data_IF_029226822663
#
_entry.id   IF_029226822663
#
_cell.length_a   1.000
_cell.length_b   1.000
_cell.length_c   1.000
_cell.angle_alpha   90.00
_cell.angle_beta   90.00
_cell.angle_gamma   90.00
#
_symmetry.space_group_name_H-M   'P 1'
#
loop_
_entity.id
_entity.type
_entity.pdbx_description
1 polymer ?
#
# COMPACT_ATOMS: atom_id res chain seq x y z
N UNK A 1 -32.04 18.35 -1.47
CA UNK A 1 -31.13 17.07 -1.39
C UNK A 1 -30.11 17.64 -1.61
N UNK A 2 -29.05 17.26 -0.37
CA UNK A 2 -28.64 16.25 0.48
C UNK A 2 -27.78 16.94 1.82
N UNK A 3 -28.07 17.44 2.71
CA UNK A 3 -27.25 17.71 3.80
C UNK A 3 -27.41 16.14 4.33
N UNK A 4 -28.26 15.15 4.16
CA UNK A 4 -27.90 13.81 4.66
C UNK A 4 -27.08 13.31 4.26
N UNK A 5 -26.30 13.37 3.00
CA UNK A 5 -25.43 12.45 2.52
C UNK A 5 -24.21 13.17 3.31
N UNK A 6 -23.62 13.99 3.23
CA UNK A 6 -22.10 14.43 3.92
C UNK A 6 -22.28 13.52 5.98
N UNK A 7 -23.71 14.27 6.12
CA UNK A 7 -23.98 13.31 7.85
C UNK A 7 -23.85 11.67 7.93
N UNK A 8 -24.19 10.98 6.98
CA UNK A 8 -24.20 9.63 6.90
C UNK A 8 -23.00 9.27 6.62
N UNK A 9 -22.08 9.81 5.67
CA UNK A 9 -20.64 9.60 5.88
C UNK A 9 -19.75 9.58 6.64
N UNK A 10 -20.07 11.06 7.74
CA UNK A 10 -19.27 11.06 8.85
C UNK A 10 -19.82 9.86 9.99
N UNK A 11 -21.21 9.58 10.25
CA UNK A 11 -21.39 8.47 11.15
C UNK A 11 -21.09 7.10 10.82
N UNK A 12 -20.71 6.76 9.47
CA UNK A 12 -20.06 5.82 9.14
C UNK A 12 -18.66 5.58 9.26
N UNK A 13 -18.09 6.89 8.87
CA UNK A 13 -16.49 6.81 9.39
C UNK A 13 -16.65 6.47 10.50
N UNK A 14 -17.24 7.30 11.52
CA UNK A 14 -17.37 6.85 12.95
C UNK A 14 -17.49 5.75 13.63
N UNK A 15 -18.84 5.00 12.80
CA UNK A 15 -18.93 3.86 13.38
C UNK A 15 -17.62 2.84 12.76
N UNK A 16 -17.14 2.68 11.43
CA UNK A 16 -16.24 1.88 11.24
C UNK A 16 -14.51 2.36 12.36
N UNK A 17 -14.61 3.46 12.66
CA UNK A 17 -13.58 3.75 13.49
C UNK A 17 -13.60 3.38 14.78
N UNK A 18 -14.89 3.15 15.17
CA UNK A 18 -15.01 2.81 16.74
C UNK A 18 -14.80 1.54 16.57
N UNK A 19 -15.51 0.47 15.48
CA UNK A 19 -15.77 -0.88 15.62
C UNK A 19 -14.34 -1.51 15.48
N UNK A 20 -13.55 -0.58 14.73
CA UNK A 20 -12.11 -1.47 14.49
C UNK A 20 -11.67 -0.81 15.84
N UNK A 21 -11.28 0.23 16.65
CA UNK A 21 -10.91 -0.14 18.16
C UNK A 21 -11.44 -0.98 18.69
N UNK A 22 -12.51 -1.67 19.09
CA UNK A 22 -12.65 -2.88 19.64
C UNK A 22 -11.36 -3.80 19.37
N UNK A 23 -11.00 -3.85 17.80
CA UNK A 23 -9.91 -4.59 17.58
C UNK A 23 -8.39 -5.00 18.24
N UNK A 24 -8.12 -3.08 18.69
CA UNK A 24 -7.03 -3.04 19.80
C UNK A 24 -6.82 -2.95 21.44
N UNK A 25 -8.70 -3.90 21.90
CA UNK A 25 -8.95 -3.79 23.14
C UNK A 25 -7.69 -4.40 24.23
N UNK A 26 -6.74 -5.40 23.73
CA UNK A 26 -6.17 -5.97 24.51
C UNK A 26 -5.19 -5.85 23.75
N UNK A 27 -3.89 -5.61 25.28
CA UNK A 27 -2.78 -5.43 25.59
C UNK A 27 -1.89 -6.76 25.37
N UNK A 28 -0.86 -6.55 24.11
CA UNK A 28 0.29 -8.36 23.95
C UNK A 28 0.99 -7.56 24.67
N UNK A 29 1.80 -9.31 25.05
CA UNK A 29 3.77 -8.99 25.17
C UNK A 29 4.36 -8.63 24.26
N UNK A 30 5.50 -7.62 24.75
CA UNK A 30 6.77 -7.64 23.10
C UNK A 30 7.09 -8.86 23.55
N UNK A 31 6.97 -9.59 21.89
CA UNK A 31 7.80 -10.45 21.17
C UNK A 31 8.93 -10.46 20.81
N UNK A 32 10.16 -10.68 21.71
CA UNK A 32 11.27 -10.65 21.07
C UNK A 32 11.72 -11.78 19.64
N UNK A 33 11.17 -11.33 18.41
CA UNK A 33 12.05 -12.08 17.19
C UNK A 33 12.90 -11.21 17.24
N UNK A 34 14.06 -12.39 16.47
CA UNK A 34 15.14 -12.17 16.11
C UNK A 34 14.96 -11.39 14.50
N UNK A 35 14.11 -11.24 13.42
CA UNK A 35 14.17 -10.00 12.39
C UNK A 35 12.71 -9.14 12.88
N UNK A 36 13.29 -8.02 12.11
CA UNK A 36 12.74 -6.66 12.21
C UNK A 36 11.64 -7.06 10.98
N UNK A 37 10.38 -7.22 11.51
CA UNK A 37 9.00 -7.36 10.54
C UNK A 37 8.53 -6.46 9.74
N UNK A 38 8.71 -6.25 8.44
CA UNK A 38 8.19 -4.78 7.84
C UNK A 38 6.72 -5.41 7.17
N UNK A 39 5.78 -4.99 7.41
CA UNK A 39 4.45 -4.94 6.62
C UNK A 39 4.02 -4.16 5.34
N UNK A 40 4.40 -4.71 4.19
CA UNK A 40 3.94 -3.83 3.25
C UNK A 40 2.32 -4.24 2.74
N UNK A 41 1.74 -2.65 2.73
CA UNK A 41 0.46 -3.06 2.28
C UNK A 41 -0.18 -2.08 0.85
N UNK A 42 -0.61 -3.35 0.21
CA UNK A 42 -1.35 -2.48 -0.99
C UNK A 42 -1.93 -3.60 -1.32
N UNK A 43 -3.27 -2.97 -1.81
CA UNK A 43 -4.39 -3.22 -2.37
C UNK A 43 -5.56 -2.96 -3.68
N UNK A 44 -4.70 -2.08 -4.29
CA UNK A 44 -4.95 -2.00 -5.47
C UNK A 44 -5.30 -3.05 -6.52
N UNK A 45 -5.84 -2.63 -7.81
CA UNK A 45 -6.26 -3.87 -8.77
C UNK A 45 -4.86 -4.42 -9.80
N UNK A 46 -4.67 -5.29 -10.19
CA UNK A 46 -3.98 -6.24 -10.81
C UNK A 46 -3.05 -5.30 -11.70
N UNK A 47 -3.45 -4.65 -12.42
CA UNK A 47 -2.77 -3.26 -13.42
C UNK A 47 -1.76 -2.79 -12.43
N UNK A 48 -2.31 -2.01 -11.27
CA UNK A 48 -1.85 -1.09 -10.78
C UNK A 48 -0.29 -1.79 -10.01
N UNK A 49 -0.68 -2.87 -9.49
CA UNK A 49 0.37 -4.24 -8.58
C UNK A 49 1.04 -4.19 -9.81
N UNK A 50 0.74 -4.90 -11.19
CA UNK A 50 1.83 -4.76 -12.13
C UNK A 50 3.02 -3.70 -12.83
N UNK A 51 2.47 -2.27 -12.36
CA UNK A 51 2.83 -1.12 -12.57
C UNK A 51 4.11 -1.27 -11.73
N UNK A 52 3.61 -1.31 -10.44
CA UNK A 52 4.19 -1.44 -8.86
C UNK A 52 5.41 -2.50 -9.16
N UNK A 53 5.63 -3.44 -9.69
CA UNK A 53 6.93 -4.52 -9.60
C UNK A 53 8.02 -3.89 -10.07
N UNK A 54 8.19 -2.95 -10.77
CA UNK A 54 8.84 -2.04 -10.65
C UNK A 54 9.95 -1.44 -9.33
N UNK A 55 9.28 -1.08 -8.51
CA UNK A 55 9.82 -1.01 -7.68
C UNK A 55 9.46 -1.57 -6.56
N UNK A 56 8.95 -2.60 -6.51
CA UNK A 56 8.51 -3.49 -5.31
C UNK A 56 9.11 -4.44 -4.82
N UNK A 57 10.10 -4.98 -5.91
CA UNK A 57 11.74 -5.44 -5.92
C UNK A 57 13.20 -4.77 -5.16
N UNK A 58 12.14 -3.84 -4.98
CA UNK A 58 13.52 -2.99 -4.56
C UNK A 58 13.24 -2.91 -2.66
N UNK A 59 12.08 -3.23 -2.41
CA UNK A 59 11.57 -3.28 -0.96
C UNK A 59 12.87 -4.49 -0.12
N UNK A 60 13.22 -5.37 -1.35
CA UNK A 60 14.16 -6.43 -0.76
C UNK A 60 15.35 -5.85 -0.47
N UNK A 61 15.78 -5.23 -1.06
CA UNK A 61 17.38 -4.62 -1.57
C UNK A 61 17.12 -3.49 0.26
N UNK A 62 16.19 -2.60 0.57
CA UNK A 62 15.75 -1.48 1.45
C UNK A 62 16.01 -2.73 2.67
N UNK A 63 15.38 -3.47 2.92
CA UNK A 63 14.90 -4.58 3.99
C UNK A 63 15.61 -5.68 3.58
N UNK A 64 16.90 -6.32 4.01
CA UNK A 64 17.75 -7.52 3.61
C UNK A 64 17.22 -8.42 4.72
N UNK A 65 17.35 -9.64 4.09
CA UNK A 65 16.46 -11.31 4.83
C UNK A 65 17.33 -11.87 5.78
N UNK A 66 18.33 -10.75 5.85
CA UNK A 66 19.38 -11.67 7.21
C UNK A 66 19.01 -10.87 8.28
N UNK A 67 18.00 -9.65 8.25
CA UNK A 67 17.77 -8.67 9.04
C UNK A 67 16.23 -8.78 9.34
N UNK A 68 15.51 -8.63 8.20
CA UNK A 68 14.14 -8.14 8.30
C UNK A 68 13.23 -9.36 7.53
N UNK A 69 12.10 -9.92 7.93
CA UNK A 69 10.95 -10.37 7.20
C UNK A 69 9.73 -9.38 6.78
N UNK A 70 9.66 -9.13 5.40
CA UNK A 70 8.55 -8.77 4.82
C UNK A 70 7.33 -9.56 4.42
N UNK A 71 6.19 -8.74 4.56
CA UNK A 71 4.61 -9.68 5.01
C UNK A 71 4.13 -8.39 4.01
N UNK A 72 3.63 -9.02 2.88
CA UNK A 72 2.57 -8.20 1.87
C UNK A 72 1.33 -8.44 2.14
N UNK A 73 0.50 -7.73 2.54
CA UNK A 73 -0.79 -7.51 2.87
C UNK A 73 -1.14 -7.15 1.64
N UNK A 74 -1.81 -7.89 0.53
CA UNK A 74 -2.42 -7.80 -0.86
C UNK A 74 -3.47 -8.02 -1.42
N UNK A 75 -4.31 -7.92 -2.72
CA UNK A 75 -5.45 -7.82 -2.83
C UNK A 75 -4.96 -9.38 -3.41
N UNK A 76 -6.62 -10.37 -2.69
CA UNK A 76 -6.79 -11.42 -2.77
C UNK A 76 -6.48 -11.60 -4.29
N UNK A 77 -7.26 -11.06 -5.26
CA UNK A 77 -7.37 -10.52 -6.92
C UNK A 77 -5.99 -11.54 -7.66
N UNK A 78 -4.67 -11.03 -6.94
CA UNK A 78 -3.65 -11.16 -7.47
C UNK A 78 -2.59 -11.56 -6.22
N UNK A 79 -2.62 -12.23 -5.19
CA UNK A 79 -2.23 -12.92 -4.44
C UNK A 79 -1.44 -13.95 -4.60
N UNK A 80 -2.29 -14.38 -5.42
CA UNK A 80 -1.31 -15.97 -5.94
C UNK A 80 -0.17 -15.57 -7.02
N UNK A 81 -0.23 -14.57 -7.64
CA UNK A 81 0.65 -14.29 -8.08
C UNK A 81 2.17 -13.93 -7.91
N UNK A 82 1.53 -13.15 -6.72
CA UNK A 82 2.64 -12.62 -5.55
C UNK A 82 3.46 -13.64 -4.63
N UNK A 83 2.56 -14.61 -4.23
CA UNK A 83 3.41 -15.59 -3.84
C UNK A 83 4.24 -16.39 -4.17
N UNK A 84 4.19 -16.15 -5.78
CA UNK A 84 5.71 -16.93 -6.28
C UNK A 84 6.98 -15.66 -6.30
N UNK A 85 7.02 -14.48 -6.42
CA UNK A 85 7.67 -13.62 -6.54
C UNK A 85 8.49 -13.33 -4.76
N UNK A 86 10.50 -13.10 -5.19
CA UNK A 86 11.12 -13.57 -4.26
C UNK A 86 11.25 -11.76 -3.35
N UNK A 87 10.35 -10.97 -3.32
CA UNK A 87 10.35 -9.77 -3.20
C UNK A 87 10.04 -9.80 -1.41
N UNK A 88 9.11 -10.68 -1.07
CA UNK A 88 8.58 -10.71 0.33
C UNK A 88 8.64 -12.30 0.65
N UNK A 89 8.38 -12.58 2.20
CA UNK A 89 8.80 -13.74 2.59
C UNK A 89 7.18 -14.13 3.00
N UNK A 90 6.05 -13.52 3.18
CA UNK A 90 4.42 -13.85 3.14
C UNK A 90 4.00 -13.03 2.24
N UNK A 91 2.99 -13.64 1.99
CA UNK A 91 1.45 -13.19 1.49
C UNK A 91 0.55 -12.89 2.22
N UNK A 92 -0.39 -12.02 2.98
CA UNK A 92 -1.61 -12.29 3.21
C UNK A 92 -3.07 -11.29 1.95
N UNK A 93 -3.83 -12.42 1.95
CA UNK A 93 -4.73 -12.14 0.93
C UNK A 93 -5.69 -11.18 1.27
N UNK A 94 -6.22 -9.64 1.05
CA UNK A 94 -7.19 -9.14 1.38
C UNK A 94 -8.39 -9.17 0.16
N UNK A 95 -9.33 -9.30 0.93
CA UNK A 95 -10.50 -9.40 -0.04
C UNK A 95 -11.53 -7.85 -0.24
N UNK A 96 -10.88 -6.97 -0.68
CA UNK A 96 -11.19 -5.42 -0.11
C UNK A 96 -12.88 -5.56 -0.45
N UNK A 97 -13.34 -6.19 -0.68
CA UNK A 97 -14.95 -6.23 -0.88
C UNK A 97 -15.26 -6.78 0.64
N UNK A 98 -14.69 -7.92 0.80
CA UNK A 98 -15.32 -8.64 2.12
C UNK A 98 -14.92 -7.21 3.33
N UNK A 99 -13.66 -7.08 3.15
CA UNK A 99 -13.52 -6.31 4.37
C UNK A 99 -13.95 -4.46 4.43
N UNK A 100 -14.69 -4.11 3.39
CA UNK A 100 -15.47 -3.24 3.36
C UNK A 100 -17.00 -3.62 4.27
N UNK A 101 -17.29 -4.93 3.32
CA UNK A 101 -19.09 -5.27 3.81
C UNK A 101 -19.03 -6.29 4.62
N UNK A 102 -18.43 -7.21 5.57
CA UNK A 102 -18.12 -8.48 6.40
C UNK A 102 -17.63 -7.98 7.79
N UNK A 103 -18.29 -7.56 8.74
CA UNK A 103 -17.84 -7.29 9.66
C UNK A 103 -16.63 -8.33 10.64
N UNK A 104 -16.97 -9.86 10.35
CA UNK A 104 -16.45 -10.51 10.98
C UNK A 104 -15.39 -10.87 10.07
N UNK A 105 -15.24 -10.95 8.99
CA UNK A 105 -13.81 -11.17 8.51
C UNK A 105 -12.87 -10.03 8.45
N UNK A 106 -13.53 -8.53 8.48
CA UNK A 106 -12.74 -7.20 9.18
C UNK A 106 -11.85 -7.48 10.14
N UNK A 107 -12.88 -7.94 11.27
CA UNK A 107 -11.96 -7.97 12.75
C UNK A 107 -11.10 -8.79 12.16
N UNK A 108 -11.25 -9.74 11.75
CA UNK A 108 -10.26 -11.33 11.92
C UNK A 108 -9.04 -11.07 11.52
N UNK A 109 -9.35 -9.90 10.21
CA UNK A 109 -8.11 -9.63 9.56
C UNK A 109 -7.57 -8.43 10.36
N UNK A 110 -8.09 -7.39 11.12
CA UNK A 110 -7.93 -6.46 11.87
C UNK A 110 -6.56 -7.49 13.15
N UNK A 111 -7.17 -7.98 13.29
CA UNK A 111 -6.72 -9.18 14.41
C UNK A 111 -5.18 -9.65 13.84
N UNK A 112 -5.41 -10.49 12.68
CA UNK A 112 -4.24 -11.08 11.86
C UNK A 112 -3.16 -9.82 11.70
N UNK A 113 -3.20 -8.98 11.33
CA UNK A 113 -2.41 -7.78 10.51
C UNK A 113 -2.07 -6.82 12.54
N UNK A 114 -2.91 -7.38 13.20
CA UNK A 114 -2.27 -6.51 14.91
C UNK A 114 -1.44 -7.52 15.48
N UNK A 115 -1.45 -8.87 15.02
CA UNK A 115 -1.18 -9.91 15.66
C UNK A 115 0.42 -10.28 14.89
N UNK A 116 0.94 -9.66 14.03
CA UNK A 116 2.47 -10.24 13.50
C UNK A 116 3.24 -9.03 14.17
N UNK A 117 2.93 -8.18 14.98
CA UNK A 117 3.61 -6.69 15.52
C UNK A 117 4.64 -6.05 14.92
N UNK A 118 4.21 -6.02 13.65
CA UNK A 118 5.32 -5.43 12.68
C UNK A 118 5.56 -4.46 13.03
N UNK A 119 7.04 -4.18 13.26
CA UNK A 119 8.28 -3.14 13.62
C UNK A 119 8.23 -1.92 12.52
N UNK A 120 7.92 -1.96 11.24
CA UNK A 120 7.45 -0.87 10.08
C UNK A 120 6.67 -1.45 9.61
N UNK A 121 5.61 -0.53 9.11
CA UNK A 121 4.43 -0.61 8.15
C UNK A 121 4.14 0.36 6.99
N UNK A 122 4.19 -0.53 5.62
CA UNK A 122 4.38 0.60 4.66
C UNK A 122 2.52 0.77 3.54
N UNK A 123 2.53 1.77 3.50
CA UNK A 123 0.96 1.89 2.37
C UNK A 123 1.89 2.35 1.24
N UNK A 124 2.50 2.21 0.11
CA UNK A 124 2.94 2.82 -0.57
C UNK A 124 1.79 3.74 -1.75
N UNK A 125 0.87 3.36 -2.01
CA UNK A 125 -0.38 3.57 -2.53
C UNK A 125 -0.50 5.02 -2.43
N UNK A 126 -0.65 5.98 -3.86
CA UNK A 126 -0.68 7.33 -3.74
C UNK A 126 -1.84 7.73 -3.19
N UNK A 127 -3.01 7.31 -3.70
CA UNK A 127 -4.58 7.06 -3.71
C UNK A 127 -5.37 6.27 -2.07
N UNK A 128 -4.55 6.56 -1.38
CA UNK A 128 -4.89 5.91 -0.10
C UNK A 128 -6.41 5.97 0.20
N UNK A 129 -6.75 4.66 0.43
CA UNK A 129 -8.23 4.47 1.20
C UNK A 129 -8.23 4.36 3.17
N UNK A 130 -9.46 5.14 3.11
CA UNK A 130 -9.58 4.99 4.78
C UNK A 130 -10.04 3.82 5.63
N UNK A 131 -11.26 2.54 4.84
CA UNK A 131 -11.24 1.83 5.14
C UNK A 131 -11.03 0.62 4.66
N UNK A 132 -9.87 0.79 3.40
CA UNK A 132 -8.71 -0.73 3.23
C UNK A 132 -7.39 -0.51 4.08
N UNK A 133 -6.66 0.47 3.11
CA UNK A 133 -5.38 0.74 3.37
C UNK A 133 -4.63 1.17 4.72
N UNK A 134 -5.47 2.32 5.47
CA UNK A 134 -5.07 2.90 6.36
C UNK A 134 -5.96 2.59 7.80
N UNK A 135 -7.06 1.51 7.20
CA UNK A 135 -7.36 0.40 8.10
C UNK A 135 -6.49 -0.14 8.63
N UNK A 136 -5.50 -1.10 7.87
CA UNK A 136 -4.44 -1.92 7.91
C UNK A 136 -3.19 -1.40 8.59
N UNK A 137 -2.76 -0.05 7.85
CA UNK A 137 -1.91 0.39 8.83
C UNK A 137 -2.28 0.75 10.46
N UNK A 138 -3.16 1.22 10.57
CA UNK A 138 -3.98 1.55 12.06
C UNK A 138 -3.62 0.24 12.83
N UNK A 139 -4.42 -1.05 12.22
CA UNK A 139 -4.30 -1.93 12.99
C UNK A 139 -2.89 -3.02 13.08
N UNK A 140 -1.57 -2.26 12.25
CA UNK A 140 -0.81 -2.86 12.44
C UNK A 140 0.42 -2.32 14.09
N UNK A 141 0.25 -1.24 14.72
CA UNK A 141 0.64 -0.69 15.86
C UNK A 141 2.23 -0.37 15.73
N UNK A 142 2.11 -0.27 14.44
CA UNK A 142 3.62 -0.71 14.70
C UNK A 142 4.32 1.07 14.71
N UNK A 143 5.67 0.84 15.41
CA UNK A 143 6.42 1.85 15.69
C UNK A 143 6.45 2.87 14.36
N UNK A 144 6.93 2.49 13.56
CA UNK A 144 7.08 2.96 12.29
C UNK A 144 6.17 2.60 10.95
N UNK A 145 5.03 3.88 10.66
CA UNK A 145 4.18 3.44 10.17
C UNK A 145 3.96 4.67 8.41
N UNK A 146 4.92 4.23 7.30
CA UNK A 146 4.79 4.88 6.33
C UNK A 146 3.44 4.77 5.16
N UNK A 147 3.38 6.29 4.66
CA UNK A 147 2.13 6.35 3.60
C UNK A 147 2.68 7.60 2.47
N UNK A 148 2.20 7.97 1.70
CA UNK A 148 2.29 8.35 0.83
C UNK A 148 1.30 9.72 1.36
N UNK A 149 1.40 11.56 2.02
CA UNK A 149 0.41 12.11 1.74
C UNK A 149 -0.59 12.35 0.89
N UNK A 150 -0.46 11.36 -0.53
CA UNK A 150 -1.58 11.20 -1.32
C UNK A 150 -2.31 12.39 -2.29
N UNK A 151 -3.58 11.70 -2.67
CA UNK A 151 -4.68 12.02 -2.49
C UNK A 151 -5.92 11.89 -2.23
N UNK A 152 -6.45 11.71 -1.13
CA UNK A 152 -7.71 11.30 -1.06
C UNK A 152 -8.87 12.69 -1.71
N UNK A 153 -9.67 11.88 -2.89
CA UNK A 153 -10.10 12.73 -3.44
C UNK A 153 -10.91 14.12 -2.74
N UNK A 154 -11.45 15.11 -3.48
CA UNK A 154 -11.74 16.31 -2.89
C UNK A 154 -12.96 16.23 -1.72
N UNK A 155 -13.89 15.02 -1.70
CA UNK A 155 -14.93 14.84 -0.92
C UNK A 155 -14.77 13.98 0.22
N UNK A 156 -13.40 13.91 0.77
CA UNK A 156 -13.58 13.14 1.80
C UNK A 156 -12.41 13.59 2.91
N UNK A 157 -12.64 15.00 3.59
CA UNK A 157 -11.21 15.59 4.26
C UNK A 157 -11.06 14.89 5.53
N UNK A 158 -12.66 14.84 6.11
CA UNK A 158 -12.98 13.66 7.54
C UNK A 158 -11.64 12.66 7.57
N UNK A 159 -12.02 12.06 6.84
CA UNK A 159 -11.14 10.71 6.64
C UNK A 159 -9.77 11.12 6.48
N UNK A 160 -9.51 11.69 5.59
CA UNK A 160 -8.15 12.13 5.52
C UNK A 160 -7.87 12.46 6.53
N UNK A 161 -8.14 13.67 7.43
CA UNK A 161 -7.50 13.90 8.70
C UNK A 161 -7.30 13.24 9.45
N UNK A 162 -8.38 12.30 9.98
CA UNK A 162 -8.58 10.77 10.59
C UNK A 162 -7.30 10.18 10.59
N UNK A 163 -7.32 9.46 9.42
CA UNK A 163 -6.08 8.39 8.64
C UNK A 163 -4.99 9.25 9.20
N UNK A 164 -4.68 10.25 8.71
CA UNK A 164 -3.44 11.17 8.87
C UNK A 164 -2.87 11.08 10.04
N UNK A 165 -3.64 10.86 11.09
CA UNK A 165 -2.88 10.94 12.05
C UNK A 165 -2.31 9.29 12.84
N UNK A 166 -2.73 8.13 12.18
CA UNK A 166 -2.86 6.74 12.13
C UNK A 166 -0.98 6.57 11.67
N UNK A 167 -0.68 7.46 11.22
CA UNK A 167 0.98 7.47 9.96
C UNK A 167 1.78 8.05 10.79
N UNK A 168 3.28 7.58 11.69
CA UNK A 168 3.83 8.20 11.64
C UNK A 168 4.72 9.16 10.87
N UNK A 169 4.73 9.02 9.83
CA UNK A 169 5.58 9.83 8.54
C UNK A 169 4.54 9.45 7.23
N UNK A 170 4.29 10.64 6.35
CA UNK A 170 3.92 10.81 5.60
C UNK A 170 4.57 11.18 4.12
N UNK A 171 5.07 10.77 3.24
CA UNK A 171 6.15 11.05 2.12
C UNK A 171 5.37 11.82 1.17
N UNK A 172 5.90 12.89 1.43
CA UNK A 172 5.43 13.97 0.18
C UNK A 172 5.18 13.27 -1.05
N UNK A 173 4.39 14.03 -1.86
CA UNK A 173 3.82 13.57 -3.47
C UNK A 173 3.94 14.58 -3.74
N UNK A 174 4.58 15.01 -5.36
CA UNK A 174 4.10 16.19 -6.17
C UNK A 174 2.79 16.38 -6.93
N UNK A 175 2.44 17.23 -6.93
CA UNK A 175 0.81 17.93 -7.46
C UNK A 175 0.95 17.19 -8.91
N UNK A 176 2.23 17.35 -9.59
CA UNK A 176 2.48 17.26 -11.34
C UNK A 176 1.42 15.88 -11.23
N UNK A 177 1.03 15.61 -12.62
CA UNK A 177 0.71 14.63 -13.39
C UNK A 177 1.55 13.43 -13.33
N UNK A 178 1.63 12.54 -12.82
CA UNK A 178 2.65 11.40 -12.73
C UNK A 178 1.71 10.13 -13.35
N UNK A 179 2.93 9.46 -14.31
CA UNK A 179 2.50 8.55 -14.36
C UNK A 179 2.62 7.06 -13.46
N UNK A 180 1.57 6.01 -13.31
CA UNK A 180 1.71 5.26 -11.72
C UNK A 180 3.25 4.95 -11.62
N UNK A 181 3.81 4.88 -13.01
CA UNK A 181 5.06 4.57 -12.40
C UNK A 181 6.18 4.90 -11.76
N UNK A 182 6.09 6.30 -12.29
CA UNK A 182 6.70 7.83 -11.63
C UNK A 182 5.92 7.91 -9.91
N UNK A 183 4.87 7.87 -10.08
CA UNK A 183 4.14 7.93 -8.50
C UNK A 183 4.78 6.91 -7.67
N UNK A 184 5.24 5.38 -8.10
CA UNK A 184 5.75 4.33 -7.97
C UNK A 184 7.23 4.50 -7.10
N UNK A 185 7.68 5.29 -8.15
CA UNK A 185 9.22 5.38 -7.69
C UNK A 185 9.57 6.70 -6.97
N UNK A 186 8.56 7.88 -6.98
CA UNK A 186 8.71 9.26 -5.98
C UNK A 186 8.74 8.64 -4.79
N UNK A 187 7.44 7.94 -4.51
CA UNK A 187 7.00 6.97 -3.08
C UNK A 187 8.17 6.64 -2.79
N UNK A 188 8.73 5.59 -3.43
CA UNK A 188 10.18 4.74 -2.83
C UNK A 188 11.50 5.78 -2.46
N UNK A 189 11.18 6.74 -3.79
CA UNK A 189 12.67 7.47 -3.30
C UNK A 189 12.39 8.10 -2.39
N UNK A 190 11.75 8.54 -2.18
CA UNK A 190 11.05 9.54 -0.47
C UNK A 190 11.00 8.63 0.58
N UNK A 191 10.98 7.37 0.65
CA UNK A 191 10.83 6.45 1.88
C UNK A 191 12.12 5.60 2.27
N UNK A 192 13.12 5.82 0.96
CA UNK A 192 14.43 5.46 0.93
C UNK A 192 15.71 6.72 1.20
N UNK A 193 15.17 7.80 0.88
CA UNK A 193 16.07 8.58 0.76
C UNK A 193 17.32 8.84 -0.50
N UNK A 194 16.70 8.12 -1.43
CA UNK A 194 17.97 7.35 -2.16
C UNK A 194 16.96 7.59 -3.73
N UNK A 195 17.49 8.31 -4.92
CA UNK A 195 16.47 7.84 -6.45
C UNK A 195 16.24 6.84 -6.84
N UNK A 196 15.65 6.52 -7.45
CA UNK A 196 14.86 5.74 -8.00
C UNK A 196 14.59 5.76 -9.21
N UNK A 197 15.68 5.32 -10.07
CA UNK A 197 15.16 5.27 -11.87
C UNK A 197 14.54 4.50 -12.39
N UNK A 198 13.39 4.41 -12.77
CA UNK A 198 12.41 3.89 -13.43
C UNK A 198 12.58 3.05 -14.26
N UNK A 199 11.98 2.00 -14.76
CA UNK A 199 12.97 1.01 -15.86
C UNK A 199 11.13 0.73 -16.25
N UNK A 200 11.30 1.62 -18.14
CA UNK A 200 10.14 1.20 -18.62
C UNK A 200 10.64 0.08 -19.25
N UNK A 201 9.07 -0.71 -19.79
CA UNK A 201 9.31 -2.33 -19.94
C UNK A 201 9.48 -1.66 -21.66
N UNK A 202 10.62 -2.35 -21.95
CA UNK A 202 11.18 -1.88 -23.69
C UNK A 202 11.00 -3.18 -24.17
N UNK A 203 10.45 -3.21 -25.47
CA UNK A 203 10.24 -3.74 -26.19
C UNK A 203 11.36 -3.64 -27.69
N UNK A 204 12.06 -5.07 -27.62
CA UNK A 204 12.98 -5.13 -28.34
C UNK A 204 12.43 -5.39 -29.89
N UNK A 205 12.10 -4.47 -30.35
CA UNK A 205 11.90 -4.62 -32.01
C UNK A 205 12.88 -4.77 -32.89
N UNK A 206 12.67 -5.49 -33.82
CA UNK A 206 13.70 -5.91 -34.62
C UNK A 206 13.74 -4.51 -35.75
N UNK A 207 14.82 -3.95 -36.29
CA UNK A 207 14.67 -2.57 -37.19
C UNK A 207 14.30 -3.07 -38.31
N UNK A 208 13.66 -4.25 -38.49
CA UNK A 208 13.33 -4.15 -39.51
C UNK A 208 11.67 -4.16 -40.44
N UNK A 209 11.20 -4.69 -39.16
CA UNK A 209 9.71 -4.36 -38.75
C UNK A 209 9.35 -2.61 -38.91
N UNK A 210 10.58 -1.74 -38.15
CA UNK A 210 10.76 -0.35 -38.49
C UNK A 210 10.20 -0.09 -39.61
N UNK A 211 9.33 1.31 -39.70
CA UNK A 211 9.45 1.62 -41.33
C UNK A 211 10.24 2.80 -40.98
N UNK A 212 11.15 3.86 -42.25
CA UNK A 212 11.88 4.80 -41.98
C UNK A 212 11.94 5.72 -41.26
N UNK A 213 10.09 5.97 -40.91
CA UNK A 213 9.70 6.89 -40.21
C UNK A 213 9.61 6.83 -38.38
N UNK A 214 10.25 5.04 -38.11
CA UNK A 214 10.14 5.18 -37.04
C UNK A 214 11.21 4.38 -36.48
N UNK A 215 12.48 4.44 -37.06
CA UNK A 215 13.74 4.17 -36.63
C UNK A 215 14.38 4.87 -35.42
N UNK A 216 13.51 5.87 -35.27
CA UNK A 216 14.74 7.13 -34.51
C UNK A 216 13.66 7.28 -33.42
N UNK A 217 12.96 6.95 -32.73
CA UNK A 217 11.51 6.98 -31.80
C UNK A 217 11.75 5.94 -31.10
N UNK A 218 11.89 5.87 -29.55
CA UNK A 218 11.66 4.95 -28.55
C UNK A 218 10.61 4.69 -28.03
N UNK A 219 10.15 3.63 -28.44
CA UNK A 219 9.00 3.17 -28.35
C UNK A 219 8.64 2.71 -26.49
N UNK A 220 8.06 3.31 -25.54
CA UNK A 220 7.89 2.83 -24.41
C UNK A 220 6.08 2.03 -24.48
N UNK A 221 5.69 1.22 -23.74
CA UNK A 221 4.43 0.43 -23.82
C UNK A 221 3.77 1.04 -22.43
#
# INVERSE_FOLDING_TARGET
MTLLKPFLIVIKTLLFFLFDSIAFWKTQSPQQNQLELVLLIRQDAIGDFMMWLDTAKEYRKLYPPDKYKIILAGNKIWCDLAEDLPYWDEVIPVDSIQFKTFSRYRLNLLWQIRNLKADTAIQPTFSREFYNGDSLIRASQSSRKVSSVGNMGNRNWLKQFIADRWHTELIPASSEPLTELERNAEFFSGLSHSPHLINYPKLDIPEFWLSSEWKDENFYV
#
